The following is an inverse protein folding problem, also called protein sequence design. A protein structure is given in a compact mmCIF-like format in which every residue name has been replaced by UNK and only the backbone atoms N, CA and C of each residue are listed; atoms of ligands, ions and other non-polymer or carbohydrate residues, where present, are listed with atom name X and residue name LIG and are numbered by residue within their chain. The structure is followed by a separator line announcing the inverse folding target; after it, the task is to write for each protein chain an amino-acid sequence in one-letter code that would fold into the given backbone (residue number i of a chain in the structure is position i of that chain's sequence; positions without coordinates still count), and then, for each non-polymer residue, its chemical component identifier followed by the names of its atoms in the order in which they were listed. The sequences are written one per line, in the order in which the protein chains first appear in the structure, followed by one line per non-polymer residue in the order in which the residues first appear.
data_IF_392334561937
#
_entry.id   IF_392334561937
#
_cell.length_a   1.000
_cell.length_b   1.000
_cell.length_c   1.000
_cell.angle_alpha   90.00
_cell.angle_beta   90.00
_cell.angle_gamma   90.00
#
_symmetry.space_group_name_H-M   'P 1'
#
loop_
_entity.id
_entity.type
_entity.pdbx_description
1 polymer ?
#
# COMPACT_ATOMS: atom_id res chain seq x y z
N UNK A 1 0.22 -42.84 -26.89
CA UNK A 1 1.72 -42.08 -26.89
C UNK A 1 1.43 -40.58 -27.53
N UNK A 2 1.17 -40.68 -28.99
CA UNK A 2 0.94 -39.39 -30.06
C UNK A 2 0.55 -38.13 -29.21
N UNK A 3 -1.16 -38.58 -28.42
CA UNK A 3 -1.98 -37.68 -27.59
C UNK A 3 -1.54 -36.85 -27.10
N UNK A 4 -0.49 -37.52 -26.18
CA UNK A 4 0.22 -36.72 -24.54
C UNK A 4 1.41 -35.76 -25.18
N UNK A 5 1.92 -36.12 -26.34
CA UNK A 5 2.60 -35.23 -27.18
C UNK A 5 2.34 -34.05 -28.00
N UNK A 6 0.95 -34.25 -28.16
CA UNK A 6 0.36 -32.90 -28.49
C UNK A 6 -0.13 -32.11 -28.31
N UNK A 7 -0.80 -32.53 -26.60
CA UNK A 7 -1.16 -31.85 -25.55
C UNK A 7 0.01 -31.45 -24.91
N UNK A 8 1.44 -31.99 -25.12
CA UNK A 8 2.29 -30.97 -24.51
C UNK A 8 2.61 -29.90 -25.02
N UNK A 9 3.09 -30.57 -26.91
CA UNK A 9 3.32 -29.70 -27.81
C UNK A 9 2.32 -27.81 -28.11
N UNK A 10 0.59 -28.42 -27.77
CA UNK A 10 0.11 -26.84 -27.70
C UNK A 10 0.28 -26.67 -25.75
N UNK A 11 0.54 -27.26 -25.47
CA UNK A 11 0.92 -26.52 -23.76
C UNK A 11 1.76 -25.63 -23.65
N UNK A 12 2.96 -26.01 -24.51
CA UNK A 12 4.27 -25.30 -24.95
C UNK A 12 3.74 -24.44 -25.38
N UNK A 13 3.47 -24.00 -26.73
CA UNK A 13 2.94 -23.13 -27.54
C UNK A 13 2.08 -22.16 -27.08
N UNK A 14 1.33 -22.74 -25.72
CA UNK A 14 0.43 -21.78 -25.01
C UNK A 14 0.93 -20.95 -24.37
N UNK A 15 2.56 -21.47 -23.39
CA UNK A 15 3.98 -20.80 -22.91
C UNK A 15 4.36 -19.64 -23.94
N UNK A 16 4.50 -19.84 -24.45
CA UNK A 16 5.07 -18.92 -26.25
C UNK A 16 3.82 -17.89 -26.39
N UNK A 17 3.08 -17.29 -25.57
CA UNK A 17 1.82 -16.43 -25.73
C UNK A 17 2.68 -15.30 -26.56
N UNK A 18 2.25 -14.50 -27.58
CA UNK A 18 2.73 -13.51 -28.41
C UNK A 18 2.59 -11.95 -27.54
N UNK A 19 3.80 -11.63 -27.11
CA UNK A 19 4.07 -10.76 -25.94
C UNK A 19 3.39 -9.55 -26.70
N UNK A 20 2.14 -9.07 -25.72
CA UNK A 20 1.58 -7.84 -25.94
C UNK A 20 3.01 -6.73 -25.83
N UNK A 21 3.40 -5.99 -26.99
CA UNK A 21 4.48 -5.05 -27.21
C UNK A 21 3.95 -3.69 -26.67
N UNK A 22 4.64 -3.45 -25.94
CA UNK A 22 4.54 -1.94 -24.98
C UNK A 22 4.51 -0.67 -25.72
N UNK A 23 3.44 -0.04 -25.65
CA UNK A 23 3.20 1.50 -26.24
C UNK A 23 4.68 2.00 -26.57
N UNK A 24 5.77 2.32 -25.38
CA UNK A 24 7.12 2.21 -25.52
C UNK A 24 8.24 1.54 -25.39
N UNK A 25 9.55 1.65 -25.35
CA UNK A 25 10.69 0.83 -25.35
C UNK A 25 10.44 0.66 -23.41
N UNK A 26 10.61 0.06 -22.82
CA UNK A 26 11.30 -0.02 -21.22
C UNK A 26 12.65 0.58 -21.39
N UNK A 27 12.39 1.24 -19.84
CA UNK A 27 13.79 1.96 -19.51
C UNK A 27 15.10 1.00 -18.86
N UNK A 28 15.90 1.08 -20.07
CA UNK A 28 17.11 0.55 -19.22
C UNK A 28 18.04 1.48 -18.57
N UNK A 29 18.43 1.04 -17.62
CA UNK A 29 19.22 1.01 -16.48
C UNK A 29 20.61 1.72 -16.75
N UNK A 30 21.10 2.19 -16.76
CA UNK A 30 22.41 2.41 -17.48
C UNK A 30 23.26 1.44 -16.54
N UNK A 31 24.46 0.88 -17.21
CA UNK A 31 25.44 -0.18 -16.38
C UNK A 31 26.13 0.41 -15.23
N UNK A 32 26.21 1.76 -15.08
CA UNK A 32 26.84 1.92 -13.85
C UNK A 32 25.59 1.58 -12.51
N UNK A 33 24.46 1.67 -12.63
CA UNK A 33 23.64 1.35 -11.98
C UNK A 33 23.37 0.10 -11.64
N UNK A 34 23.36 -0.61 -12.39
CA UNK A 34 23.63 -2.31 -12.50
C UNK A 34 25.31 -2.49 -11.33
N UNK A 35 26.42 -1.94 -11.34
CA UNK A 35 27.67 -2.12 -10.92
C UNK A 35 26.95 -1.94 -9.42
N UNK A 36 26.67 -0.81 -8.83
CA UNK A 36 26.30 -0.39 -7.41
C UNK A 36 25.73 -1.50 -6.12
N UNK A 37 24.20 -2.00 -7.32
CA UNK A 37 23.75 -3.44 -7.13
C UNK A 37 25.17 -4.33 -6.32
N UNK A 38 26.10 -4.41 -6.42
CA UNK A 38 27.72 -5.37 -6.30
C UNK A 38 28.65 -4.94 -5.75
N UNK A 39 28.80 -3.73 -5.65
CA UNK A 39 30.03 -3.14 -4.66
C UNK A 39 30.42 -1.74 -4.70
N UNK A 40 29.62 -0.94 -3.48
CA UNK A 40 30.01 0.18 -3.28
C UNK A 40 30.54 1.29 -3.22
N UNK A 41 30.49 2.60 -3.98
CA UNK A 41 31.42 3.70 -3.77
C UNK A 41 30.28 4.69 -3.19
N UNK A 42 30.98 5.80 -2.45
CA UNK A 42 30.22 6.25 -1.67
C UNK A 42 29.73 7.32 -2.36
N UNK A 43 29.99 7.91 -3.70
CA UNK A 43 29.74 8.84 -4.82
C UNK A 43 28.23 9.05 -5.29
N UNK A 44 27.90 7.39 -5.34
CA UNK A 44 27.10 6.94 -6.37
C UNK A 44 25.01 6.78 -5.59
N UNK A 45 26.20 6.44 -4.00
CA UNK A 45 25.19 6.55 -3.18
C UNK A 45 23.65 7.31 -2.67
N UNK A 46 23.77 8.63 -3.12
CA UNK A 46 23.20 9.24 -3.01
C UNK A 46 21.76 9.03 -3.89
N UNK A 47 22.57 8.54 -5.01
CA UNK A 47 21.43 8.28 -6.35
C UNK A 47 20.55 7.20 -6.39
N UNK A 48 21.56 5.98 -5.97
CA UNK A 48 20.99 4.62 -5.89
C UNK A 48 20.04 4.81 -4.90
N UNK A 49 20.14 5.60 -3.79
CA UNK A 49 19.19 5.65 -2.59
C UNK A 49 17.83 6.32 -2.84
N UNK A 50 18.11 7.54 -3.67
CA UNK A 50 16.88 7.97 -4.00
C UNK A 50 16.38 7.06 -5.42
N UNK A 51 16.67 6.24 -5.81
CA UNK A 51 16.00 5.12 -7.04
C UNK A 51 15.33 3.87 -6.12
N UNK A 52 15.63 3.51 -5.17
CA UNK A 52 15.54 2.78 -3.93
C UNK A 52 13.96 3.27 -3.68
N UNK A 53 13.66 4.35 -2.93
CA UNK A 53 12.43 4.60 -2.64
C UNK A 53 11.97 5.84 -3.69
N UNK A 54 11.54 6.00 -4.80
CA UNK A 54 11.62 7.11 -5.87
C UNK A 54 9.82 7.49 -5.47
N UNK A 55 9.59 8.49 -4.69
CA UNK A 55 8.73 9.53 -4.51
C UNK A 55 8.61 10.37 -5.74
N UNK A 56 7.63 9.82 -6.79
CA UNK A 56 7.83 10.44 -8.46
C UNK A 56 6.81 11.77 -7.83
N UNK A 57 7.45 12.82 -8.03
CA UNK A 57 7.07 14.23 -8.07
C UNK A 57 7.06 14.82 -6.22
N UNK A 58 8.16 15.07 -5.89
CA UNK A 58 8.01 15.95 -4.99
C UNK A 58 8.12 17.10 -5.04
N UNK A 59 7.19 18.10 -5.18
CA UNK A 59 6.57 19.56 -5.43
C UNK A 59 6.13 20.27 -4.21
N UNK A 60 7.16 20.95 -3.88
CA UNK A 60 6.60 21.82 -2.58
C UNK A 60 6.80 21.33 -1.24
N UNK A 61 7.09 22.52 -0.30
CA UNK A 61 7.14 22.09 1.05
C UNK A 61 5.72 21.66 1.80
N UNK A 62 6.00 20.82 2.37
CA UNK A 62 4.95 19.82 2.80
C UNK A 62 4.92 20.62 4.36
N UNK A 63 3.61 20.53 4.99
CA UNK A 63 3.14 21.11 6.43
C UNK A 63 4.08 19.86 7.02
N UNK A 64 4.19 20.17 8.32
CA UNK A 64 4.30 19.04 9.77
C UNK A 64 3.57 18.37 10.11
N UNK A 65 3.54 16.93 9.31
CA UNK A 65 2.07 15.82 9.76
C UNK A 65 1.61 15.80 11.44
N UNK A 66 0.72 16.01 11.88
CA UNK A 66 0.16 15.84 12.91
C UNK A 66 -0.66 14.63 12.78
N UNK A 67 -1.55 13.93 11.96
CA UNK A 67 -1.83 13.31 11.83
C UNK A 67 -1.71 12.46 10.01
N UNK A 68 -1.06 11.13 10.17
CA UNK A 68 -1.00 10.38 8.94
C UNK A 68 -1.67 8.99 9.21
N UNK A 69 -1.92 8.92 7.89
CA UNK A 69 -2.68 7.76 7.50
C UNK A 69 -2.26 6.64 6.63
N UNK A 70 -2.24 5.16 7.21
CA UNK A 70 -1.85 4.22 6.55
C UNK A 70 -2.52 3.04 5.77
N UNK A 71 -2.95 2.63 4.79
CA UNK A 71 -3.84 1.35 4.47
C UNK A 71 -3.59 1.11 3.40
N UNK A 72 -3.79 -0.71 3.68
CA UNK A 72 -3.01 -1.62 3.62
C UNK A 72 -4.23 -1.93 1.98
N UNK A 73 -3.49 -3.00 0.92
CA UNK A 73 -4.12 -3.76 0.19
C UNK A 73 -5.06 -4.90 1.18
N UNK A 74 -5.37 -5.37 0.29
CA UNK A 74 -6.76 -6.24 0.98
C UNK A 74 -8.01 -7.04 0.06
N UNK A 75 -8.16 -6.25 -1.38
CA UNK A 75 -9.16 -6.46 -2.02
C UNK A 75 -11.12 -6.52 -1.03
N UNK A 76 -11.89 -7.18 -1.71
CA UNK A 76 -12.75 -6.83 -0.60
C UNK A 76 -12.91 -6.82 0.77
N UNK A 77 -11.85 -6.77 1.26
CA UNK A 77 -11.83 -6.64 2.72
C UNK A 77 -11.23 -4.94 2.94
N UNK A 78 -11.59 -4.38 2.03
CA UNK A 78 -11.67 -2.83 1.96
C UNK A 78 -13.14 -1.93 2.67
N UNK A 79 -13.56 -3.46 2.76
CA UNK A 79 -15.36 -2.83 3.39
C UNK A 79 -14.97 -2.86 4.62
N UNK A 80 -14.03 -3.37 5.95
CA UNK A 80 -13.58 -3.19 6.90
C UNK A 80 -13.37 -1.53 7.25
N UNK A 81 -12.20 -1.41 6.24
CA UNK A 81 -11.86 0.10 6.15
C UNK A 81 -12.78 1.15 5.89
N UNK A 82 -13.49 0.83 5.21
CA UNK A 82 -14.41 1.64 4.59
C UNK A 82 -15.49 1.88 6.29
N UNK A 83 -15.39 0.76 6.41
CA UNK A 83 -16.44 0.32 8.10
C UNK A 83 -15.81 1.32 9.25
N UNK A 84 -14.38 1.29 9.44
CA UNK A 84 -13.63 2.29 10.28
C UNK A 84 -13.36 3.49 9.85
N UNK A 85 -13.30 4.01 8.62
CA UNK A 85 -13.35 5.35 8.62
C UNK A 85 -14.68 5.83 8.62
N UNK A 86 -16.07 5.15 8.15
CA UNK A 86 -17.55 5.57 8.72
C UNK A 86 -17.52 6.01 10.35
N UNK A 87 -17.33 4.55 10.90
CA UNK A 87 -17.60 4.63 12.41
C UNK A 87 -16.84 5.73 12.99
N UNK A 88 -15.50 5.88 13.00
CA UNK A 88 -14.71 6.73 13.10
C UNK A 88 -15.77 8.30 13.21
N UNK A 89 -15.69 8.86 12.16
CA UNK A 89 -16.55 10.27 11.79
C UNK A 89 -17.18 10.09 12.73
N UNK A 90 -18.88 8.80 12.80
CA UNK A 90 -19.65 8.48 13.73
C UNK A 90 -19.09 8.87 15.26
N UNK A 91 -18.36 8.66 16.12
CA UNK A 91 -17.80 8.63 16.86
C UNK A 91 -17.17 10.31 17.06
N UNK A 92 -17.56 11.16 16.51
CA UNK A 92 -17.18 12.53 16.15
C UNK A 92 -15.23 13.02 16.52
N UNK A 93 -15.09 11.84 16.69
CA UNK A 93 -12.93 12.20 16.68
C UNK A 93 -12.32 11.57 15.31
N UNK A 94 -12.66 11.58 14.41
CA UNK A 94 -12.03 11.08 13.26
C UNK A 94 -11.06 12.55 12.79
N UNK A 95 -9.86 12.81 12.93
CA UNK A 95 -8.95 13.49 12.65
C UNK A 95 -8.76 14.04 11.05
N UNK A 96 -8.85 15.26 10.25
CA UNK A 96 -8.03 15.54 9.05
C UNK A 96 -6.85 14.65 9.19
N UNK A 97 -6.71 14.30 8.13
CA UNK A 97 -5.24 13.78 8.15
C UNK A 97 -4.47 14.57 7.19
N UNK A 98 -3.05 14.59 7.63
CA UNK A 98 -1.91 15.71 6.82
C UNK A 98 -1.51 14.74 6.01
N UNK A 99 -1.10 13.77 5.86
CA UNK A 99 -0.63 12.16 5.06
C UNK A 99 -1.01 11.06 4.93
N UNK A 100 -1.90 10.91 3.68
CA UNK A 100 -2.49 9.36 3.28
C UNK A 100 -2.06 8.41 2.38
N UNK A 101 -1.79 7.52 2.80
CA UNK A 101 -1.08 6.40 2.10
C UNK A 101 -1.73 5.07 1.91
N UNK A 102 -1.80 4.74 0.80
CA UNK A 102 -2.11 3.66 0.04
C UNK A 102 -2.14 2.60 -0.96
N UNK A 103 -2.17 1.55 -0.64
CA UNK A 103 -2.01 0.56 -1.59
C UNK A 103 -3.44 -0.75 -1.99
N UNK A 104 -3.77 -0.76 -3.37
CA UNK A 104 -4.64 -1.81 -3.79
C UNK A 104 -6.03 -0.87 -3.23
N UNK A 105 -6.73 -1.53 -2.47
CA UNK A 105 -8.10 -1.63 -2.37
C UNK A 105 -7.58 -0.28 -1.10
N UNK A 106 -6.73 -0.37 -0.38
CA UNK A 106 -6.28 1.03 0.24
C UNK A 106 -6.58 2.09 -0.56
N UNK A 107 -5.81 2.41 -1.90
CA UNK A 107 -5.44 3.22 -2.90
C UNK A 107 -6.79 4.12 -3.45
N UNK A 108 -7.81 2.74 -3.72
CA UNK A 108 -9.10 3.19 -3.76
C UNK A 108 -9.93 4.53 -2.89
N UNK A 109 -9.91 3.87 -1.63
CA UNK A 109 -10.19 4.69 -0.44
C UNK A 109 -9.50 5.90 0.11
N UNK A 110 -7.82 5.95 -0.29
CA UNK A 110 -7.40 7.02 0.57
C UNK A 110 -7.61 7.95 -0.37
N UNK A 111 -8.18 8.64 -1.59
CA UNK A 111 -8.47 9.92 -2.08
C UNK A 111 -9.91 10.11 -1.29
N UNK A 112 -10.77 9.15 -1.07
CA UNK A 112 -11.82 9.75 -0.09
C UNK A 112 -11.79 10.04 1.37
N UNK A 113 -10.52 9.00 1.83
CA UNK A 113 -10.32 9.27 3.38
C UNK A 113 -9.13 10.30 3.64
N UNK A 114 -8.87 11.11 2.35
CA UNK A 114 -8.12 12.39 2.73
C UNK A 114 -8.97 13.56 2.27
N UNK A 115 -9.81 13.55 1.45
CA UNK A 115 -10.98 14.78 1.00
C UNK A 115 -11.20 15.08 2.58
N UNK A 116 -12.32 13.68 3.24
CA UNK A 116 -13.07 14.03 4.40
C UNK A 116 -14.27 13.33 4.12
N UNK A 117 -15.32 13.31 5.25
CA UNK A 117 -16.19 12.94 5.75
C UNK A 117 -17.40 13.05 4.47
N UNK A 118 -17.13 13.93 4.02
CA UNK A 118 -18.27 14.10 3.03
C UNK A 118 -18.67 12.92 1.72
N UNK A 119 -17.11 12.22 1.40
CA UNK A 119 -17.34 10.73 1.10
C UNK A 119 -17.29 9.44 2.09
N UNK A 120 -17.77 9.81 2.95
CA UNK A 120 -18.05 8.51 3.93
C UNK A 120 -19.21 7.54 3.25
N UNK A 121 -20.38 7.87 3.04
CA UNK A 121 -21.31 7.61 2.07
C UNK A 121 -21.20 6.87 0.36
N UNK A 122 -20.21 7.66 0.07
CA UNK A 122 -19.71 6.94 -1.20
C UNK A 122 -18.87 6.07 -0.92
N UNK A 123 -17.82 5.95 -0.06
CA UNK A 123 -17.32 4.68 0.49
C UNK A 123 -18.05 3.33 1.02
N UNK A 124 -19.29 4.01 1.66
CA UNK A 124 -20.32 2.85 2.16
C UNK A 124 -20.78 2.06 0.70
N UNK A 125 -21.58 3.09 0.10
CA UNK A 125 -21.43 1.80 -1.04
C UNK A 125 -20.82 1.27 -1.88
N UNK A 126 -19.88 2.06 -2.17
CA UNK A 126 -18.64 0.88 -3.37
C UNK A 126 -17.87 -0.21 -2.39
N UNK A 127 -18.34 -0.45 -1.10
CA UNK A 127 -17.68 -1.50 -0.22
C UNK A 127 -19.15 -2.28 0.27
N UNK A 128 -20.31 -1.75 0.39
CA UNK A 128 -21.55 -3.07 0.91
C UNK A 128 -21.88 -3.22 -0.43
N UNK A 129 -22.21 -2.55 -1.69
CA UNK A 129 -23.07 -2.96 -2.78
C UNK A 129 -21.97 -3.64 -3.90
N UNK A 130 -21.20 -3.30 -3.86
CA UNK A 130 -20.75 -4.11 -5.13
C UNK A 130 -20.29 -5.36 -5.32
N UNK A 131 -20.20 -6.04 -6.61
CA UNK A 131 -20.29 -7.17 -6.75
C UNK A 131 -18.71 -7.27 -7.95
N UNK A 132 -18.34 -8.90 -7.60
CA UNK A 132 -17.22 -8.83 -9.00
C UNK A 132 -17.79 -8.32 -10.50
N UNK A 133 -18.49 -8.54 -11.45
CA UNK A 133 -18.94 -7.52 -12.20
C UNK A 133 -18.94 -6.21 -12.28
N UNK A 134 -18.84 -5.39 -11.10
CA UNK A 134 -18.58 -4.26 -10.79
C UNK A 134 -17.34 -3.91 -10.68
N UNK A 135 -16.23 -4.93 -10.63
CA UNK A 135 -14.64 -4.73 -10.61
C UNK A 135 -14.12 -5.32 -11.22
N UNK A 136 -14.83 -6.82 -12.24
CA UNK A 136 -14.13 -7.42 -13.59
C UNK A 136 -15.09 -8.23 -14.11
N UNK A 137 -14.57 -8.63 -15.31
CA UNK A 137 -15.36 -9.27 -16.36
C UNK A 137 -13.87 -10.27 -16.75
N UNK A 138 -14.64 -12.09 -16.40
CA UNK A 138 -13.79 -12.72 -16.09
C UNK A 138 -13.74 -13.35 -18.24
N UNK A 139 -12.74 -13.23 -18.17
CA UNK A 139 -12.14 -13.57 -19.52
C UNK A 139 -12.65 -14.96 -20.22
N UNK A 140 -13.27 -15.86 -21.13
CA UNK A 140 -13.72 -16.67 -21.98
C UNK A 140 -12.13 -17.49 -21.81
N UNK A 141 -11.82 -18.90 -21.58
CA UNK A 141 -10.64 -19.84 -21.87
C UNK A 141 -10.22 -19.82 -23.22
N UNK A 142 -10.64 -19.64 -24.03
CA UNK A 142 -9.50 -19.54 -25.31
C UNK A 142 -9.45 -18.08 -25.50
N UNK A 143 -9.63 -17.05 -24.70
CA UNK A 143 -8.99 -15.72 -25.09
C UNK A 143 -8.13 -15.74 -24.24
N UNK A 144 -7.71 -16.48 -22.61
CA UNK A 144 -6.52 -16.67 -22.21
C UNK A 144 -5.29 -17.02 -22.50
N UNK A 145 -5.40 -17.61 -23.85
CA UNK A 145 -3.98 -17.89 -24.79
C UNK A 145 -2.98 -17.00 -24.85
N UNK A 146 -3.56 -15.54 -25.43
CA UNK A 146 -3.28 -14.23 -25.60
C UNK A 146 -3.50 -13.47 -24.54
N UNK A 147 -4.09 -13.63 -23.59
CA UNK A 147 -4.15 -12.69 -22.85
C UNK A 147 -2.95 -13.02 -21.50
N UNK A 148 -2.68 -11.36 -20.57
CA UNK A 148 -1.58 -11.72 -19.71
C UNK A 148 -2.67 -11.41 -18.62
N UNK A 149 -3.80 -11.58 -18.49
CA UNK A 149 -4.56 -11.83 -16.88
C UNK A 149 -5.70 -12.82 -17.13
N UNK A 150 -6.48 -13.48 -16.61
CA UNK A 150 -7.67 -14.14 -16.63
C UNK A 150 -8.93 -13.41 -15.87
N UNK A 151 -8.84 -11.96 -16.11
CA UNK A 151 -10.29 -11.15 -15.87
C UNK A 151 -9.55 -9.84 -16.66
N UNK A 152 -10.63 -8.77 -17.45
CA UNK A 152 -10.68 -7.74 -17.87
C UNK A 152 -11.08 -6.81 -16.65
N UNK A 153 -10.20 -5.44 -16.40
CA UNK A 153 -10.42 -4.48 -15.29
C UNK A 153 -11.05 -3.26 -15.76
N UNK A 154 -12.03 -3.25 -17.22
CA UNK A 154 -12.89 -2.62 -17.90
C UNK A 154 -13.88 -2.07 -17.17
N UNK A 155 -14.52 -2.86 -16.25
CA UNK A 155 -15.58 -2.57 -14.81
C UNK A 155 -14.94 -1.60 -13.64
N UNK A 156 -13.64 -1.71 -13.40
CA UNK A 156 -13.31 -1.05 -12.31
C UNK A 156 -12.69 0.17 -13.23
N UNK A 157 -11.68 0.17 -14.52
CA UNK A 157 -11.47 1.52 -14.65
C UNK A 157 -12.55 2.46 -14.89
N UNK A 158 -13.99 2.19 -15.32
CA UNK A 158 -14.74 2.55 -15.76
C UNK A 158 -15.34 3.19 -14.25
N UNK A 159 -15.27 2.60 -13.23
CA UNK A 159 -15.92 3.06 -11.69
C UNK A 159 -14.63 4.03 -11.03
N UNK A 160 -13.49 3.54 -11.71
CA UNK A 160 -12.91 5.01 -11.23
C UNK A 160 -13.11 5.61 -11.88
N UNK A 161 -13.09 6.33 -12.86
CA UNK A 161 -13.40 7.52 -13.87
C UNK A 161 -14.81 8.19 -13.34
N UNK A 162 -15.64 7.38 -13.41
CA UNK A 162 -16.77 7.85 -12.72
C UNK A 162 -16.85 8.66 -11.17
N UNK A 163 -15.89 7.98 -10.45
CA UNK A 163 -15.20 8.06 -9.14
C UNK A 163 -14.50 9.72 -8.92
N UNK A 164 -13.20 9.54 -9.59
CA UNK A 164 -12.16 10.23 -9.92
C UNK A 164 -12.53 11.71 -11.29
N UNK A 165 -13.60 12.61 -10.60
CA UNK A 165 -13.67 13.31 -11.51
C UNK A 165 -13.22 14.62 -11.27
N UNK A 166 -13.32 15.41 -12.68
CA UNK A 166 -11.99 16.51 -12.13
C UNK A 166 -12.03 17.53 -10.90
N UNK A 167 -13.54 17.90 -10.28
CA UNK A 167 -13.89 17.93 -8.92
C UNK A 167 -13.23 17.91 -7.82
N UNK A 168 -12.82 16.20 -7.69
CA UNK A 168 -11.72 15.66 -6.88
C UNK A 168 -10.39 15.92 -7.33
N UNK A 169 -10.18 16.22 -8.33
CA UNK A 169 -8.92 16.38 -8.91
C UNK A 169 -8.41 17.48 -8.15
N UNK A 170 -9.44 18.82 -8.07
CA UNK A 170 -9.06 20.13 -7.85
C UNK A 170 -8.78 20.41 -6.63
N UNK A 171 -9.67 19.06 -5.78
CA UNK A 171 -9.98 19.10 -4.28
C UNK A 171 -8.87 19.19 -3.62
N UNK A 172 -7.89 17.59 -4.42
CA UNK A 172 -6.86 17.39 -4.18
C UNK A 172 -5.96 17.86 -3.97
N UNK A 173 -5.55 18.22 -4.95
CA UNK A 173 -4.71 19.96 -5.68
C UNK A 173 -4.76 21.04 -4.52
N UNK A 174 -6.18 21.29 -3.99
CA UNK A 174 -6.14 22.43 -2.72
C UNK A 174 -5.55 21.99 -1.68
N UNK A 175 -5.61 20.53 -1.21
CA UNK A 175 -5.26 20.24 -0.01
C UNK A 175 -3.65 20.23 -0.60
N UNK A 176 -3.38 19.52 -1.33
CA UNK A 176 -1.66 19.17 -1.32
C UNK A 176 -1.11 21.07 -1.26
N UNK A 177 -2.06 22.12 -2.32
CA UNK A 177 -0.93 23.21 -1.84
C UNK A 177 -1.12 23.76 -0.22
N UNK A 178 -2.22 23.50 0.34
CA UNK A 178 -1.91 23.49 2.21
C UNK A 178 -1.32 22.61 2.23
N UNK A 179 -0.12 21.70 2.03
CA UNK A 179 0.73 21.50 2.55
C UNK A 179 0.27 19.83 3.25
N UNK A 180 -0.89 19.43 2.56
CA UNK A 180 -1.08 17.45 2.52
C UNK A 180 -0.85 16.89 1.80
N UNK A 181 -0.40 15.82 1.87
CA UNK A 181 -0.04 14.89 0.84
C UNK A 181 -1.02 13.52 1.18
N UNK A 182 -0.91 13.05 -0.24
CA UNK A 182 -1.99 11.37 -0.91
C UNK A 182 -0.77 10.87 -1.71
N UNK A 183 -0.33 9.75 -0.95
CA UNK A 183 0.84 9.11 -1.63
C UNK A 183 0.09 7.14 -2.37
N UNK A 184 0.20 6.90 -3.21
CA UNK A 184 -0.37 5.78 -3.71
C UNK A 184 0.76 4.80 -3.81
N UNK A 185 1.02 3.50 -3.91
CA UNK A 185 1.91 2.72 -4.13
C UNK A 185 1.57 1.40 -5.32
N UNK A 186 2.23 1.51 -6.44
CA UNK A 186 2.41 0.90 -7.27
C UNK A 186 3.59 -0.54 -7.06
N UNK A 187 3.51 -1.36 -8.08
CA UNK A 187 4.69 -1.87 -8.36
C UNK A 187 5.22 -2.40 -9.57
N UNK A 188 6.52 -1.27 -9.93
CA UNK A 188 7.04 -1.16 -11.37
C UNK A 188 7.01 -2.96 -11.69
N UNK A 189 6.74 -3.51 -12.76
CA UNK A 189 7.20 -4.84 -13.07
C UNK A 189 8.98 -5.12 -13.50
N UNK A 190 9.00 -4.03 -14.29
CA UNK A 190 10.56 -4.35 -14.49
C UNK A 190 11.76 -4.09 -13.59
N UNK A 191 11.71 -3.26 -12.62
CA UNK A 191 12.38 -2.88 -11.42
C UNK A 191 12.03 -4.37 -10.11
N UNK A 192 10.78 -4.71 -10.22
CA UNK A 192 10.25 -5.16 -9.13
C UNK A 192 10.38 -4.82 -7.62
N UNK A 193 9.98 -3.20 -7.72
CA UNK A 193 10.38 -2.17 -7.03
C UNK A 193 8.80 -1.82 -6.73
N UNK A 194 8.42 -0.96 -5.31
CA UNK A 194 7.36 -0.23 -4.91
C UNK A 194 7.55 1.25 -5.52
N UNK A 195 7.09 1.73 -6.07
CA UNK A 195 6.82 3.40 -6.87
C UNK A 195 5.52 4.28 -6.16
N UNK A 196 6.05 5.08 -5.41
CA UNK A 196 5.30 5.92 -4.85
C UNK A 196 5.18 6.93 -5.48
N UNK A 197 3.65 7.33 -5.91
CA UNK A 197 3.13 8.04 -6.09
C UNK A 197 2.69 8.92 -5.98
N UNK A 198 3.55 10.47 -5.63
CA UNK A 198 2.65 11.91 -5.13
C UNK A 198 1.09 12.06 -5.69
N UNK A 199 -0.15 11.45 -5.68
CA UNK A 199 -1.23 11.94 -6.46
C UNK A 199 -1.71 13.50 -5.98
N UNK A 200 -0.98 13.90 -4.62
CA UNK A 200 -1.74 15.70 -4.67
C UNK A 200 -0.70 16.28 -5.96
N UNK A 201 0.65 16.03 -5.78
CA UNK A 201 1.51 16.72 -7.00
C UNK A 201 0.77 16.32 -8.01
N UNK A 202 0.00 15.03 -9.07
CA UNK A 202 -0.05 14.85 -10.07
C UNK A 202 -1.16 15.92 -10.35
N UNK A 203 -2.14 16.05 -9.31
CA UNK A 203 -3.37 16.67 -8.99
C UNK A 203 -2.85 18.48 -9.16
N UNK A 204 -2.04 18.42 -8.61
CA UNK A 204 -1.53 20.29 -8.60
C UNK A 204 -0.84 20.42 -9.93
N UNK A 205 -0.43 19.52 -10.75
CA UNK A 205 0.71 19.59 -11.92
C UNK A 205 0.21 20.73 -13.07
N UNK A 206 0.59 20.79 -14.00
CA UNK A 206 0.16 21.51 -15.49
C UNK A 206 -0.23 20.34 -16.47
N UNK A 207 0.30 18.85 -16.50
CA UNK A 207 -0.14 18.18 -17.43
C UNK A 207 -1.22 17.60 -18.16
N UNK A 208 -1.75 18.07 -19.20
CA UNK A 208 -3.14 17.90 -19.48
C UNK A 208 -3.45 16.65 -19.38
N UNK A 209 -2.80 15.53 -19.45
CA UNK A 209 -2.96 13.79 -18.90
C UNK A 209 -3.08 13.81 -17.35
N UNK A 210 -3.59 14.89 -16.36
CA UNK A 210 -3.08 14.67 -15.46
C UNK A 210 -4.39 13.90 -14.49
N UNK A 211 -5.52 13.75 -14.98
CA UNK A 211 -6.51 13.48 -14.69
C UNK A 211 -6.60 11.39 -14.98
N UNK A 212 -6.21 11.42 -16.14
CA UNK A 212 -5.97 9.92 -16.90
C UNK A 212 -4.46 9.72 -15.52
N UNK A 213 -3.82 10.15 -15.81
CA UNK A 213 -2.75 9.50 -15.21
C UNK A 213 -3.33 9.74 -13.72
N UNK A 214 -3.75 10.07 -13.09
CA UNK A 214 -4.32 9.84 -11.74
C UNK A 214 -5.01 8.80 -11.32
N UNK A 215 -5.92 8.23 -12.36
CA UNK A 215 -6.76 7.60 -12.88
C UNK A 215 -5.91 5.69 -12.83
N UNK A 216 -4.68 5.98 -13.62
CA UNK A 216 -3.93 4.88 -14.09
C UNK A 216 -3.23 4.43 -12.85
N UNK A 217 -2.83 5.48 -12.01
CA UNK A 217 -1.74 5.15 -10.86
C UNK A 217 -2.79 4.25 -9.50
N UNK A 218 -3.81 4.46 -9.70
CA UNK A 218 -5.25 4.07 -8.74
C UNK A 218 -5.56 2.50 -9.34
N UNK A 219 -5.86 2.52 -10.50
CA UNK A 219 -5.60 1.27 -11.50
C UNK A 219 -4.73 -0.14 -11.48
N UNK A 220 -3.45 0.61 -11.76
CA UNK A 220 -2.50 0.02 -11.13
C UNK A 220 -2.03 -0.31 -10.13
N UNK A 221 -2.40 0.33 -9.11
CA UNK A 221 -2.53 -0.12 -7.49
C UNK A 221 -3.35 -0.93 -7.21
N UNK A 222 -4.40 -0.98 -8.20
CA UNK A 222 -5.27 -2.38 -7.63
C UNK A 222 -5.29 -3.27 -9.01
N UNK A 223 -4.45 -3.15 -9.74
CA UNK A 223 -4.63 -4.71 -10.42
C UNK A 223 -3.29 -6.10 -10.10
N UNK A 224 -4.17 -6.69 -9.32
CA UNK A 224 -3.56 -7.63 -8.46
C UNK A 224 -2.94 -8.30 -10.29
N UNK A 225 -1.88 -9.01 -9.91
CA UNK A 225 -1.03 -9.30 -11.18
C UNK A 225 -2.20 -11.16 -11.13
N UNK A 226 -1.92 -11.59 -12.65
CA UNK A 226 -2.97 -13.28 -12.74
C UNK A 226 -4.54 -12.61 -13.14
N UNK A 227 -4.42 -12.12 -11.85
CA UNK A 227 -6.19 -11.80 -12.37
C UNK A 227 -6.34 -10.45 -13.17
N UNK A 228 -5.83 -9.03 -12.65
CA UNK A 228 -5.67 -8.01 -13.74
C UNK A 228 -4.47 -8.34 -15.03
N UNK A 229 -4.75 -7.03 -15.80
CA UNK A 229 -3.72 -6.80 -16.47
C UNK A 229 -2.97 -5.64 -15.86
N UNK A 230 -1.71 -5.58 -16.56
CA UNK A 230 -0.81 -4.86 -15.58
C UNK A 230 -1.07 -3.36 -16.46
N UNK A 231 -0.98 -2.23 -15.99
CA UNK A 231 -1.40 -0.89 -16.75
C UNK A 231 -0.03 -0.33 -16.51
N UNK A 232 -0.11 0.27 -18.56
CA UNK A 232 1.11 0.47 -18.85
C UNK A 232 1.08 2.42 -18.67
N UNK A 233 2.16 2.86 -17.70
CA UNK A 233 2.09 4.18 -17.49
C UNK A 233 3.24 4.56 -18.17
N UNK A 234 2.83 5.91 -19.09
CA UNK A 234 4.16 6.72 -19.67
C UNK A 234 4.71 7.47 -18.80
N UNK A 235 6.03 7.68 -18.89
CA UNK A 235 6.95 8.17 -17.62
C UNK A 235 7.71 9.38 -19.33
N UNK A 236 8.38 10.48 -18.71
CA UNK A 236 9.34 10.91 -19.89
C UNK A 236 10.65 11.25 -18.58
N UNK A 237 11.68 10.83 -19.27
CA UNK A 237 12.85 10.65 -18.49
C UNK A 237 13.82 11.48 -19.79
N UNK A 238 14.50 12.38 -19.01
CA UNK A 238 15.25 13.40 -20.22
C UNK A 238 14.71 13.35 -21.75
N UNK A 239 13.24 14.08 -21.83
CA UNK A 239 12.83 13.87 -23.22
C UNK A 239 12.74 12.77 -24.00
N UNK A 240 12.52 11.50 -23.44
CA UNK A 240 12.30 10.54 -23.76
C UNK A 240 11.03 9.75 -23.41
N UNK A 241 10.06 9.27 -23.74
CA UNK A 241 9.02 8.45 -23.32
C UNK A 241 9.40 7.28 -23.10
N UNK A 242 9.45 6.25 -22.09
CA UNK A 242 9.31 5.11 -21.69
C UNK A 242 8.05 4.53 -21.20
N UNK A 243 7.45 4.05 -21.44
CA UNK A 243 6.36 2.80 -20.98
C UNK A 243 6.90 1.61 -19.64
N UNK A 244 6.36 1.96 -18.41
CA UNK A 244 6.24 1.65 -17.47
C UNK A 244 5.19 0.42 -17.49
N UNK A 245 5.58 -0.96 -16.98
CA UNK A 245 4.45 -2.14 -16.95
C UNK A 245 4.21 -1.57 -15.14
N UNK A 246 3.12 -1.53 -14.40
CA UNK A 246 2.75 -1.27 -12.82
C UNK A 246 1.52 -2.30 -13.40
N UNK A 247 1.69 -3.03 -11.89
CA UNK A 247 0.84 -4.04 -10.80
C UNK A 247 0.46 -3.52 -9.25
N UNK A 248 -0.45 -4.11 -8.96
CA UNK A 248 -0.61 -3.84 -7.49
C UNK A 248 0.58 -3.41 -6.82
N UNK A 249 0.33 -2.66 -5.65
CA UNK A 249 1.50 -2.14 -4.95
C UNK A 249 1.90 -3.45 -3.89
N UNK A 250 0.75 -4.40 -3.42
CA UNK A 250 1.02 -5.13 -2.60
C UNK A 250 1.67 -6.64 -3.52
N UNK A 251 2.58 -6.65 -4.43
CA UNK A 251 3.22 -7.51 -4.98
C UNK A 251 5.01 -6.91 -4.19
N UNK A 252 5.12 -5.67 -4.11
CA UNK A 252 6.44 -4.61 -3.45
C UNK A 252 6.05 -4.80 -1.59
N UNK A 253 4.95 -4.21 -1.58
CA UNK A 253 4.65 -3.70 -0.30
C UNK A 253 3.13 -3.95 -0.02
N UNK A 254 2.50 -4.39 1.15
CA UNK A 254 1.28 -4.21 1.37
C UNK A 254 0.80 -3.37 2.05
N UNK A 255 1.67 -2.49 2.59
CA UNK A 255 1.67 -0.97 3.43
C UNK A 255 2.33 -0.20 3.04
N UNK A 256 2.93 0.79 3.19
CA UNK A 256 4.07 1.93 3.41
C UNK A 256 3.71 2.52 3.82
N UNK A 257 5.03 3.65 4.91
CA UNK A 257 5.11 4.04 5.33
C UNK A 257 6.71 4.88 5.02
N UNK A 258 7.56 6.17 4.38
CA UNK A 258 8.71 6.47 4.88
C UNK A 258 8.75 7.87 5.59
N UNK A 259 10.34 8.30 6.11
CA UNK A 259 10.42 9.03 7.03
C UNK A 259 10.26 10.40 6.55
N UNK A 260 10.42 10.58 5.22
CA UNK A 260 10.20 12.09 5.27
C UNK A 260 8.31 12.28 4.88
N UNK A 261 7.63 11.42 5.00
CA UNK A 261 5.93 11.37 5.33
C UNK A 261 5.64 11.42 7.39
N UNK A 262 7.25 11.48 7.79
CA UNK A 262 6.59 11.88 9.00
C UNK A 262 6.94 12.81 9.17
N UNK A 263 7.71 14.25 8.27
CA UNK A 263 8.82 15.22 8.05
C UNK A 263 9.89 15.14 8.56
N UNK A 264 10.72 13.59 8.86
CA UNK A 264 11.68 13.37 8.78
C UNK A 264 12.51 13.47 7.83
N UNK A 265 14.45 14.08 8.29
CA UNK A 265 14.75 14.59 7.19
C UNK A 265 15.26 13.16 6.83
N UNK A 266 15.41 13.43 5.79
CA UNK A 266 16.70 12.18 4.83
C UNK A 266 17.93 11.96 5.35
N UNK A 267 19.02 13.36 5.22
CA UNK A 267 19.83 13.55 5.53
C UNK A 267 20.59 13.38 7.01
N UNK A 268 19.70 13.42 8.06
CA UNK A 268 19.94 13.40 9.63
C UNK A 268 18.97 13.23 10.17
N UNK A 269 18.19 11.81 10.27
CA UNK A 269 17.65 11.27 11.23
C UNK A 269 17.43 11.56 12.63
N UNK A 270 18.72 11.86 13.09
CA UNK A 270 18.95 12.24 14.60
C UNK A 270 18.17 13.47 14.54
N UNK A 271 18.87 14.35 14.02
CA UNK A 271 17.79 15.72 13.62
C UNK A 271 16.12 15.48 14.01
N UNK A 272 15.68 14.60 13.98
CA UNK A 272 14.11 14.56 13.97
C UNK A 272 13.40 15.24 15.12
N UNK A 273 12.94 16.54 15.54
CA UNK A 273 11.99 16.47 16.76
C UNK A 273 11.34 15.62 17.29
N UNK A 274 11.49 15.52 18.14
CA UNK A 274 10.58 14.23 19.00
C UNK A 274 9.26 15.23 19.31
N UNK A 275 8.20 14.32 18.46
CA UNK A 275 6.95 15.22 18.36
C UNK A 275 5.85 14.37 18.91
N UNK A 276 5.09 14.87 20.07
CA UNK A 276 4.22 14.17 21.19
C UNK A 276 2.62 14.35 20.21
N UNK A 277 2.73 15.22 19.43
CA UNK A 277 1.41 16.03 18.35
C UNK A 277 1.25 15.10 17.43
N UNK A 278 2.17 13.76 16.85
CA UNK A 278 2.62 12.99 15.91
C UNK A 278 1.59 11.87 15.87
N UNK A 279 0.89 11.70 15.21
CA UNK A 279 -0.31 10.40 15.51
C UNK A 279 -0.07 9.78 13.87
N UNK A 280 0.17 8.10 14.02
CA UNK A 280 0.45 7.19 12.73
C UNK A 280 -1.29 6.51 12.87
N UNK A 281 -1.84 6.12 11.83
CA UNK A 281 -3.20 5.01 12.27
C UNK A 281 -2.83 4.35 11.09
N UNK A 282 -2.77 3.42 11.28
CA UNK A 282 -3.08 2.14 10.22
C UNK A 282 -3.74 0.85 10.52
N UNK A 283 -4.27 0.79 9.67
CA UNK A 283 -5.71 0.15 8.83
C UNK A 283 -5.61 -0.51 7.96
N UNK A 284 -5.08 -2.42 8.56
CA UNK A 284 -5.29 -3.33 7.77
C UNK A 284 -6.44 -3.76 7.23
N UNK A 285 -6.69 -3.91 6.03
CA UNK A 285 -8.08 -4.90 5.05
C UNK A 285 -7.75 -6.14 5.11
N UNK A 286 -7.60 -7.08 6.33
CA UNK A 286 -7.57 -8.72 6.44
C UNK A 286 -7.53 -8.80 7.93
N UNK A 287 -6.46 -9.96 8.62
CA UNK A 287 -6.15 -10.42 9.28
C UNK A 287 -4.66 -10.27 9.71
N UNK A 288 -4.23 -9.76 11.34
CA UNK A 288 -2.87 -9.78 10.99
C UNK A 288 -2.56 -11.27 11.26
N UNK A 289 -3.04 -12.28 11.36
CA UNK A 289 -2.79 -13.80 11.70
C UNK A 289 -3.89 -14.60 10.54
N UNK A 290 -3.58 -15.53 10.06
CA UNK A 290 -4.03 -16.10 9.19
C UNK A 290 -4.38 -17.42 9.99
N UNK A 291 -5.82 -17.44 9.62
CA UNK A 291 -6.53 -18.79 10.86
C UNK A 291 -5.41 -20.35 10.50
N UNK A 292 -5.26 -21.39 11.19
CA UNK A 292 -4.60 -22.34 10.74
C UNK A 292 -5.93 -23.04 9.89
N UNK A 293 -5.78 -23.44 8.91
CA UNK A 293 -6.12 -24.47 7.65
C UNK A 293 -5.82 -25.66 7.48
N UNK A 294 -6.41 -26.53 7.03
CA UNK A 294 -5.31 -27.97 6.38
C UNK A 294 -6.07 -28.33 5.57
N UNK A 295 -4.34 -27.81 4.80
CA UNK A 295 -3.93 -27.91 3.32
C UNK A 295 -4.27 -29.16 2.70
N UNK A 296 -4.96 -28.82 1.60
CA UNK A 296 -5.02 -30.60 0.65
C UNK A 296 -4.06 -30.34 -0.30
N UNK A 297 -3.34 -31.76 0.00
CA UNK A 297 -2.22 -32.41 -0.66
C UNK A 297 -2.32 -32.49 -2.48
N UNK A 298 -3.17 -31.03 -2.66
CA UNK A 298 -3.43 -30.30 -4.24
C UNK A 298 -2.15 -29.43 -4.46
N UNK A 299 -1.88 -29.42 -5.78
CA UNK A 299 -0.87 -27.93 -6.42
C UNK A 299 -1.79 -27.17 -6.55
N UNK A 300 -2.73 -26.92 -6.64
CA UNK A 300 -3.41 -25.44 -6.87
C UNK A 300 -3.82 -24.99 -4.73
N UNK A 301 -3.97 -25.71 -4.71
CA UNK A 301 -3.82 -25.70 -2.82
C UNK A 301 -2.44 -25.25 -2.18
N UNK A 302 -1.45 -26.35 -2.46
CA UNK A 302 0.09 -25.70 -2.07
C UNK A 302 0.72 -24.20 -2.64
N UNK A 303 0.20 -24.05 -3.98
CA UNK A 303 0.56 -22.48 -4.10
C UNK A 303 -0.18 -21.63 -3.81
N UNK A 304 -1.51 -21.53 -3.63
CA UNK A 304 -2.32 -20.73 -3.08
C UNK A 304 -2.02 -20.75 -1.42
N UNK A 305 -1.79 -21.20 -0.76
CA UNK A 305 -0.96 -21.51 0.65
C UNK A 305 -0.01 -20.60 0.81
N UNK A 306 0.64 -20.95 -0.29
CA UNK A 306 2.40 -20.68 0.11
C UNK A 306 2.27 -18.61 -0.45
N UNK A 307 1.56 -18.71 -1.73
CA UNK A 307 1.25 -17.29 -2.13
C UNK A 307 0.92 -16.17 -0.51
N UNK A 308 0.42 -17.31 -0.38
CA UNK A 308 -0.65 -16.33 0.89
C UNK A 308 0.38 -16.46 2.53
N UNK A 309 1.46 -17.61 2.54
CA UNK A 309 2.26 -17.24 3.59
C UNK A 309 3.32 -16.39 3.54
N UNK A 310 3.54 -16.41 1.87
CA UNK A 310 5.06 -14.94 1.26
C UNK A 310 3.85 -13.72 1.95
N UNK A 311 2.59 -13.37 1.27
CA UNK A 311 2.37 -12.10 1.18
C UNK A 311 1.84 -11.84 2.98
N UNK A 312 1.82 -12.89 4.12
CA UNK A 312 1.68 -12.77 5.46
C UNK A 312 2.57 -12.38 5.77
N UNK A 313 3.98 -12.85 5.45
CA UNK A 313 5.31 -12.25 6.03
C UNK A 313 5.97 -11.22 5.72
N UNK A 314 5.48 -10.54 4.04
CA UNK A 314 5.70 -9.23 3.89
C UNK A 314 4.53 -8.25 4.89
N UNK A 315 3.57 -8.53 4.82
CA UNK A 315 2.59 -7.43 5.77
C UNK A 315 2.98 -7.34 7.31
N UNK A 316 3.50 -8.46 7.87
CA UNK A 316 4.35 -8.53 9.16
C UNK A 316 5.61 -7.42 9.10
N UNK A 317 6.41 -8.30 8.02
CA UNK A 317 7.85 -7.25 7.98
C UNK A 317 7.49 -5.45 7.85
N UNK A 318 6.32 -5.18 7.15
CA UNK A 318 5.68 -4.05 6.16
C UNK A 318 5.30 -3.10 7.54
N UNK A 319 4.27 -4.05 8.63
CA UNK A 319 3.61 -3.51 9.99
C UNK A 319 5.01 -2.89 10.86
N UNK A 320 5.68 -3.62 10.85
CA UNK A 320 6.89 -3.70 12.28
C UNK A 320 7.94 -2.68 10.93
N UNK A 321 8.22 -2.60 10.16
CA UNK A 321 8.89 -1.16 9.52
C UNK A 321 7.73 -0.03 10.12
N UNK A 322 6.73 0.05 9.66
CA UNK A 322 5.96 1.21 9.76
C UNK A 322 5.87 1.63 11.37
N UNK A 323 5.99 0.39 12.11
CA UNK A 323 6.11 0.54 13.93
C UNK A 323 7.35 1.62 14.00
N UNK A 324 8.52 0.74 13.88
CA UNK A 324 9.33 1.05 13.94
C UNK A 324 9.85 2.72 13.47
N UNK A 325 9.52 3.01 12.57
CA UNK A 325 9.85 4.38 11.78
C UNK A 325 8.47 5.17 12.82
N UNK A 326 7.65 4.88 13.35
CA UNK A 326 6.52 5.67 13.83
C UNK A 326 7.34 6.30 15.24
N UNK A 327 7.86 5.00 15.94
CA UNK A 327 8.30 4.94 17.33
C UNK A 327 9.46 6.10 17.04
N UNK A 328 9.90 5.96 15.85
CA UNK A 328 11.17 6.69 15.89
C UNK A 328 11.15 7.95 15.91
N UNK A 329 9.85 8.25 14.89
CA UNK A 329 9.62 9.65 15.00
C UNK A 329 8.82 10.44 16.30
N UNK A 330 8.53 9.68 17.40
CA UNK A 330 7.84 9.60 18.21
C UNK A 330 6.54 10.00 18.43
N UNK A 331 5.96 9.35 17.23
CA UNK A 331 4.74 9.13 16.80
C UNK A 331 4.00 8.09 18.17
N UNK A 332 2.83 8.42 18.56
CA UNK A 332 1.74 7.92 19.06
C UNK A 332 0.85 6.90 17.69
N UNK A 333 1.12 5.61 17.66
CA UNK A 333 0.86 4.48 16.82
C UNK A 333 -0.16 3.94 17.04
N UNK A 334 -1.35 4.09 16.13
CA UNK A 334 -2.47 2.77 16.66
C UNK A 334 -2.79 2.15 15.05
N UNK A 335 -2.93 0.99 15.52
CA UNK A 335 -3.42 -0.09 14.40
C UNK A 335 -4.65 -0.91 14.65
N UNK A 336 -5.93 -0.95 13.75
CA UNK A 336 -6.34 -1.92 13.84
C UNK A 336 -7.00 -2.74 12.39
N UNK A 337 -7.44 -3.79 12.82
CA UNK A 337 -7.09 -4.96 11.01
C UNK A 337 -8.91 -5.51 11.48
N UNK A 338 -9.10 -6.55 10.77
CA UNK A 338 -10.21 -7.50 10.59
C UNK A 338 -9.93 -8.55 12.23
N UNK A 339 -10.78 -8.87 13.23
CA UNK A 339 -10.64 -9.59 14.14
C UNK A 339 -10.56 -10.78 13.93
N UNK A 340 -9.64 -11.54 14.59
CA UNK A 340 -9.21 -13.10 14.57
C UNK A 340 -10.54 -13.91 14.43
N UNK A 341 -11.66 -13.55 15.20
CA UNK A 341 -12.49 -14.38 15.25
C UNK A 341 -13.70 -14.79 14.12
N UNK A 342 -13.38 -14.01 12.94
CA UNK A 342 -14.30 -13.41 12.05
C UNK A 342 -13.43 -14.67 11.14
N UNK A 343 -14.10 -16.32 11.04
CA UNK A 343 -13.54 -16.96 9.46
C UNK A 343 -13.98 -16.03 8.41
N UNK A 344 -13.41 -15.65 7.73
CA UNK A 344 -13.28 -15.46 6.23
C UNK A 344 -13.18 -16.63 5.22
N UNK A 345 -14.35 -17.17 5.13
CA UNK A 345 -14.90 -18.11 3.82
C UNK A 345 -14.73 -17.81 2.51
N UNK A 346 -14.93 -16.52 2.43
CA UNK A 346 -14.22 -16.03 1.08
C UNK A 346 -12.85 -15.07 0.65
N UNK A 347 -12.54 -15.75 -0.45
CA UNK A 347 -11.17 -15.20 -0.91
C UNK A 347 -11.37 -13.38 -1.07
N UNK A 348 -10.52 -12.54 -0.70
CA UNK A 348 -10.16 -11.17 -0.75
C UNK A 348 -10.55 -10.92 -2.08
N UNK A 349 -10.46 -11.67 -3.11
CA UNK A 349 -10.95 -11.48 -4.69
C UNK A 349 -12.12 -11.70 -4.97
N UNK A 350 -13.08 -12.09 -4.14
CA UNK A 350 -14.68 -12.02 -4.40
C UNK A 350 -15.68 -11.15 -4.02
N UNK A 351 -16.03 -10.52 -4.43
CA UNK A 351 -16.76 -9.23 -4.36
C UNK A 351 -18.51 -9.62 -4.24
N UNK A 352 -18.41 -10.45 -2.30
CA UNK A 352 -19.77 -10.20 -2.15
C UNK A 352 -20.36 -9.33 -1.07
N UNK A 353 -21.54 -8.77 -1.79
CA UNK A 353 -22.09 -7.47 -1.08
C UNK A 353 -22.73 -8.09 0.92
N UNK A 354 -22.85 -9.34 1.18
CA UNK A 354 -22.81 -9.86 1.84
C UNK A 354 -22.16 -9.53 3.28
N UNK A 355 -21.10 -10.26 2.25
CA UNK A 355 -19.41 -10.67 2.91
C UNK A 355 -19.03 -9.47 3.67
N UNK A 356 -19.02 -8.48 2.55
CA UNK A 356 -18.35 -6.84 2.39
C UNK A 356 -19.33 -5.94 3.30
N UNK A 357 -20.59 -6.14 3.69
CA UNK A 357 -21.59 -5.69 4.56
C UNK A 357 -21.22 -5.74 6.16
N UNK A 358 -21.10 -7.73 6.15
CA UNK A 358 -20.56 -7.59 7.88
C UNK A 358 -19.19 -7.31 7.73
N UNK A 359 -18.20 -6.95 7.09
CA UNK A 359 -17.05 -6.45 7.14
C UNK A 359 -16.74 -4.77 7.85
N UNK A 360 -18.11 -4.62 6.69
CA UNK A 360 -18.28 -2.90 7.09
C UNK A 360 -18.75 -2.40 8.51
N UNK A 361 -19.83 -3.33 8.71
CA UNK A 361 -20.42 -3.37 10.17
C UNK A 361 -19.31 -3.60 11.17
N UNK A 362 -18.16 -4.32 11.06
CA UNK A 362 -17.40 -4.28 12.14
C UNK A 362 -16.89 -3.75 12.06
N UNK A 363 -16.06 -2.97 11.12
CA UNK A 363 -15.00 -2.10 11.25
C UNK A 363 -15.70 -1.00 11.96
N UNK A 364 -17.16 -0.38 11.20
CA UNK A 364 -18.04 0.74 11.50
C UNK A 364 -18.17 0.59 13.33
N UNK A 365 -18.03 -0.80 13.92
CA UNK A 365 -18.79 -0.64 15.11
C UNK A 365 -17.31 -0.30 16.06
N UNK A 366 -15.80 -0.85 15.33
CA UNK A 366 -14.39 -0.73 16.27
C UNK A 366 -14.06 -0.02 16.26
N UNK A 367 -14.28 0.98 14.82
CA UNK A 367 -14.09 2.76 15.12
C UNK A 367 -14.78 3.51 16.25
N UNK A 368 -15.90 3.30 16.06
CA UNK A 368 -17.06 3.80 17.21
C UNK A 368 -16.66 4.01 18.53
N UNK A 369 -16.76 2.35 18.91
CA UNK A 369 -16.20 2.18 20.25
C UNK A 369 -14.92 2.20 20.78
N UNK A 370 -13.80 2.30 19.65
CA UNK A 370 -12.56 2.63 20.26
C UNK A 370 -11.53 1.27 20.51
N UNK A 371 -12.29 0.16 20.71
CA UNK A 371 -11.96 -1.23 21.07
C UNK A 371 -11.60 -2.11 19.77
N UNK A 372 -11.26 -2.06 18.73
CA UNK A 372 -10.46 -2.01 17.68
C UNK A 372 -9.24 -2.21 17.42
N UNK A 373 -9.14 -0.84 18.40
CA UNK A 373 -7.23 -0.18 18.13
C UNK A 373 -6.24 -1.08 18.86
N UNK A 374 -5.27 -1.02 18.83
CA UNK A 374 -3.94 -1.42 19.34
C UNK A 374 -2.92 -0.49 19.22
N UNK A 375 -1.77 -0.60 19.91
CA UNK A 375 -0.82 0.35 19.94
C UNK A 375 0.30 -0.33 19.43
N UNK A 376 0.60 -1.92 19.21
CA UNK A 376 1.79 -2.01 18.41
C UNK A 376 1.34 -3.13 17.78
N UNK A 377 1.93 -3.87 16.96
CA UNK A 377 1.14 -4.73 16.10
C UNK A 377 1.63 -6.23 16.71
N UNK A 378 0.62 -7.20 16.41
CA UNK A 378 1.21 -8.39 17.26
C UNK A 378 1.89 -9.39 17.61
N UNK A 379 3.09 -9.06 16.75
CA UNK A 379 4.36 -10.14 16.62
C UNK A 379 4.72 -9.38 17.76
N UNK A 380 4.95 -8.29 18.23
CA UNK A 380 5.48 -8.15 19.39
C UNK A 380 5.16 -8.35 21.00
N UNK A 381 5.98 -9.29 21.35
CA UNK A 381 5.53 -9.07 23.11
C UNK A 381 5.59 -7.90 23.84
N UNK A 382 4.44 -7.59 24.62
CA UNK A 382 4.42 -6.42 25.95
C UNK A 382 5.82 -5.74 26.10
N UNK A 383 6.94 -6.44 26.01
CA UNK A 383 7.80 -6.02 26.34
C UNK A 383 9.56 -5.81 25.64
N UNK A 384 9.01 -6.25 24.46
CA UNK A 384 9.16 -6.12 23.06
C UNK A 384 8.75 -4.73 22.36
N UNK A 385 7.65 -4.06 22.98
CA UNK A 385 7.24 -2.86 22.29
C UNK A 385 8.31 -1.60 22.70
N UNK A 386 8.20 -0.84 21.82
CA UNK A 386 9.44 0.41 21.84
C UNK A 386 8.75 1.53 22.49
N UNK A 387 9.21 2.00 23.70
CA UNK A 387 8.21 3.23 23.75
C UNK A 387 8.36 4.13 23.12
N UNK A 388 7.61 5.84 22.62
CA UNK A 388 8.49 6.48 21.51
C UNK A 388 9.50 7.48 22.24
N UNK A 389 10.42 7.85 21.02
CA UNK A 389 11.69 8.10 21.02
C UNK A 389 11.15 9.69 22.53
N UNK A 390 11.82 9.89 23.25
CA UNK A 390 12.02 10.73 23.94
C UNK A 390 10.90 10.58 25.35
N UNK A 391 10.17 9.52 25.93
CA UNK A 391 9.33 9.32 26.30
C UNK A 391 10.25 8.67 27.66
N UNK A 392 11.68 7.96 27.18
CA UNK A 392 12.83 7.42 28.13
C UNK A 392 13.24 8.37 28.69
N UNK A 393 13.96 8.98 29.48
CA UNK A 393 14.45 9.67 30.40
C UNK A 393 15.51 8.59 30.92
N UNK A 394 16.24 8.37 30.06
CA UNK A 394 17.42 7.46 30.83
C UNK A 394 18.11 8.30 32.39
N UNK A 395 18.02 7.38 32.85
CA UNK A 395 18.31 7.69 34.70
C UNK A 395 19.82 6.98 34.17
N UNK A 396 20.46 8.07 33.78
CA UNK A 396 21.83 7.57 34.11
C UNK A 396 22.64 7.35 35.15
N UNK A 397 22.57 6.24 36.03
CA UNK A 397 22.92 5.90 37.51
C UNK A 397 24.41 6.14 36.76
N UNK A 398 25.04 7.29 38.06
CA UNK A 398 26.19 7.99 37.90
C UNK A 398 27.38 6.80 38.45
N UNK A 399 28.17 6.15 37.98
CA UNK A 399 28.79 5.79 38.47
C UNK A 399 29.30 5.49 39.70
N UNK A 400 29.05 4.38 40.62
CA UNK A 400 29.27 4.85 41.98
C UNK A 400 30.92 4.40 42.19
N UNK A 401 31.53 5.68 42.48
CA UNK A 401 32.43 6.05 42.72
C UNK A 401 33.26 4.69 43.71
N UNK A 402 33.52 3.85 43.51
CA UNK A 402 34.15 2.95 44.89
C UNK A 402 35.06 3.19 45.26
N UNK A 403 34.76 3.35 46.42
CA UNK A 403 35.93 3.92 47.74
C UNK A 403 36.89 2.97 47.31
N UNK A 404 38.26 2.49 46.88
CA UNK A 404 39.21 1.87 47.25
C UNK A 404 39.60 2.28 48.71
N UNK A 405 39.17 1.29 49.52
CA UNK A 405 39.70 1.19 50.66
C UNK A 405 41.64 0.86 50.14
N UNK A 406 42.67 1.17 50.78
CA UNK A 406 44.05 0.79 50.73
C UNK A 406 44.11 0.23 52.04
N UNK A 407 44.35 -1.03 52.36
CA UNK A 407 44.87 -1.75 52.98
C UNK A 407 46.09 -1.59 53.29
N UNK A 408 46.91 -1.23 54.45
CA UNK A 408 48.07 -1.17 54.97
C UNK A 408 48.80 -2.73 55.11
#
# INVERSE_FOLDING_TARGET
MWRQWIIAAVLLVAISGCALSRRYGSLELPTAARLVEIGGSAEVAPRVQQEANEIRLVSGSAREPSNVLVLSGGGSNGAYTAGVINGWTKAGNRPAFDVVTGISTGALIAPFAFLGSEYDDLLKRNYTESRDRDIFTKRWLPALIYADSLADSAPLRKRIAEQITPDILKKVAAAHREGRRLYVGTTDLDTKRLVVWDLGAIADGNDPNKLDLFRDVLLASASVPGLFPPVEIDIDVEGQRHAELHVDGGVAASLFLQPAMLGMSANDPDEAKVRDDLNVYVIVAGQLRMPRRKVQRKLSAVIEESVGGVLQAQMDGDLLKTYLLSRWAGANFSLTAVPRDMVEEASPLMFEPRTMQRLFDIGYQHAATKAGWQNAPLALSPEEQIPPRGSVQFKVEEPRTGRLMATE
#
